data_IF_545354081856
#
_entry.id   IF_545354081856
#
_cell.length_a   1.000
_cell.length_b   1.000
_cell.length_c   1.000
_cell.angle_alpha   90.00
_cell.angle_beta   90.00
_cell.angle_gamma   90.00
#
_symmetry.space_group_name_H-M   'P 1'
#
loop_
_entity.id
_entity.type
_entity.pdbx_description
1 polymer ?
#
# COMPACT_ATOMS: atom_id res chain seq x y z
N UNK A 1 -1.10 -23.51 -4.11
CA UNK A 1 0.07 -23.50 -2.79
C UNK A 1 0.07 -21.73 -1.99
N UNK A 2 -0.37 -21.54 -0.87
CA UNK A 2 -0.53 -20.86 0.03
C UNK A 2 0.96 -19.97 0.08
N UNK A 3 1.41 -18.66 -0.71
CA UNK A 3 2.46 -18.16 -0.49
C UNK A 3 2.37 -17.66 0.85
N UNK A 4 3.56 -18.00 1.47
CA UNK A 4 4.59 -17.82 3.00
C UNK A 4 4.33 -16.47 2.76
N UNK A 5 4.81 -15.17 1.91
CA UNK A 5 5.04 -13.97 2.23
C UNK A 5 3.34 -13.71 2.50
N UNK A 6 2.29 -14.04 2.84
CA UNK A 6 0.87 -13.34 3.19
C UNK A 6 1.24 -12.90 4.94
N UNK A 7 2.20 -13.81 5.77
CA UNK A 7 2.55 -13.83 7.39
C UNK A 7 3.62 -12.58 7.14
N UNK A 8 4.49 -11.88 6.40
CA UNK A 8 5.01 -10.98 6.63
C UNK A 8 4.45 -9.68 6.73
N UNK A 9 4.69 -9.33 7.69
CA UNK A 9 3.87 -7.75 8.52
C UNK A 9 5.20 -6.29 8.20
N UNK A 10 4.88 -5.61 6.91
CA UNK A 10 5.51 -4.56 7.06
C UNK A 10 5.42 -3.36 7.54
N UNK A 11 6.66 -2.66 8.04
CA UNK A 11 6.11 -1.74 9.53
C UNK A 11 5.74 -0.28 8.47
N UNK A 12 5.67 1.19 8.77
CA UNK A 12 5.66 2.02 8.33
C UNK A 12 6.71 2.60 7.44
N UNK A 13 8.03 2.54 7.76
CA UNK A 13 9.27 2.83 7.64
C UNK A 13 8.78 1.42 5.60
N UNK A 14 9.02 0.11 6.46
CA UNK A 14 9.21 -0.84 5.05
C UNK A 14 8.26 0.06 4.24
N UNK A 15 7.20 -0.08 4.50
CA UNK A 15 6.04 0.57 3.31
C UNK A 15 6.41 1.81 2.67
N UNK A 16 6.71 2.73 3.36
CA UNK A 16 7.33 3.92 2.94
C UNK A 16 8.25 3.70 1.58
N UNK A 17 9.25 2.47 2.24
CA UNK A 17 10.69 2.53 1.25
C UNK A 17 10.28 1.59 -0.18
N UNK A 18 9.06 0.62 0.06
CA UNK A 18 7.93 -0.30 -0.79
C UNK A 18 7.57 0.81 -2.07
N UNK A 19 7.13 1.63 -1.58
CA UNK A 19 5.87 2.69 -1.88
C UNK A 19 6.84 4.01 -2.62
N UNK A 20 7.72 4.12 -2.21
CA UNK A 20 8.85 5.59 -2.51
C UNK A 20 8.27 6.57 -2.76
N UNK A 21 7.48 6.90 -1.11
CA UNK A 21 6.97 7.92 -0.38
C UNK A 21 7.39 8.17 1.00
N UNK A 22 7.30 9.74 1.59
CA UNK A 22 7.87 10.09 2.68
C UNK A 22 6.61 9.23 3.68
N UNK A 23 6.40 9.07 4.87
CA UNK A 23 6.18 8.40 5.98
C UNK A 23 4.70 9.60 5.98
N UNK A 24 4.91 10.71 5.83
CA UNK A 24 3.96 12.13 5.76
C UNK A 24 2.91 12.47 4.84
N UNK A 25 3.54 11.82 3.67
CA UNK A 25 2.78 11.27 2.60
C UNK A 25 1.76 10.16 3.02
N UNK A 26 2.34 8.82 3.56
CA UNK A 26 1.37 8.06 3.86
C UNK A 26 0.47 8.08 5.16
N UNK A 27 0.49 9.02 6.17
CA UNK A 27 -0.23 9.56 6.68
C UNK A 27 -1.33 10.29 6.33
N UNK A 28 -0.88 11.20 5.68
CA UNK A 28 -2.10 11.75 4.42
C UNK A 28 -3.00 11.07 3.56
N UNK A 29 -2.80 10.27 3.25
CA UNK A 29 -3.24 8.88 2.32
C UNK A 29 -3.96 8.13 3.54
N UNK A 30 -3.38 7.89 4.02
CA UNK A 30 -4.47 7.31 5.24
C UNK A 30 -5.49 7.88 5.80
N UNK A 31 -5.82 8.90 5.68
CA UNK A 31 -6.89 10.32 6.02
C UNK A 31 -7.71 10.81 5.01
N UNK A 32 -6.83 10.88 3.96
CA UNK A 32 -7.67 11.49 2.79
C UNK A 32 -8.29 10.48 1.59
N UNK A 33 -7.24 9.45 1.46
CA UNK A 33 -7.25 7.96 0.88
C UNK A 33 -8.42 7.22 0.76
N UNK A 34 -9.27 6.83 0.51
CA UNK A 34 -10.45 5.73 0.95
C UNK A 34 -9.39 4.18 0.35
N UNK A 35 -9.34 4.09 -0.50
CA UNK A 35 -8.16 3.19 -1.09
C UNK A 35 -7.30 2.98 -0.81
N UNK A 36 -6.53 3.63 -0.28
CA UNK A 36 -5.12 3.46 0.47
C UNK A 36 -5.15 2.39 1.44
N UNK A 37 -4.65 1.38 1.33
CA UNK A 37 -4.45 -0.19 2.61
C UNK A 37 -4.48 0.62 3.74
N UNK A 38 -5.57 0.15 4.54
CA UNK A 38 -5.73 0.42 6.15
C UNK A 38 -4.81 -0.82 6.64
N UNK A 39 -4.01 0.13 7.60
CA UNK A 39 -3.29 -0.61 8.94
C UNK A 39 -3.60 -1.43 9.63
N UNK A 40 -3.26 -2.52 10.18
CA UNK A 40 -3.32 -3.15 11.22
C UNK A 40 -3.04 -2.71 12.33
N UNK A 41 -3.82 -2.26 13.35
CA UNK A 41 -3.41 -1.23 14.95
C UNK A 41 -3.64 -2.48 15.53
N UNK A 42 -2.91 -1.98 17.25
CA UNK A 42 -2.68 -2.80 18.33
C UNK A 42 -2.45 -4.07 17.98
N UNK A 43 -1.11 -4.43 17.15
CA UNK A 43 -0.22 -5.81 17.38
C UNK A 43 0.15 -5.48 18.81
N UNK A 44 -0.07 -5.96 19.81
CA UNK A 44 0.73 -6.03 20.92
C UNK A 44 0.71 -4.99 22.11
N UNK A 45 -0.04 -4.00 22.00
CA UNK A 45 -0.43 -2.80 22.60
C UNK A 45 0.65 -1.76 22.37
N UNK A 46 1.12 -1.57 21.12
CA UNK A 46 2.07 -0.46 20.87
C UNK A 46 1.42 -0.07 19.34
N UNK A 47 1.28 1.65 19.67
CA UNK A 47 0.83 2.65 18.44
C UNK A 47 1.57 2.52 17.09
N UNK A 48 1.93 1.01 17.11
CA UNK A 48 2.76 1.26 15.41
C UNK A 48 2.09 0.49 14.43
N UNK A 49 1.93 1.08 13.70
CA UNK A 49 0.77 0.82 12.14
C UNK A 49 2.01 -0.46 11.25
N UNK A 50 1.56 -1.46 11.40
CA UNK A 50 1.88 -2.66 10.00
C UNK A 50 0.63 -3.10 8.89
N UNK A 51 1.43 -3.07 8.02
CA UNK A 51 0.54 -4.07 7.05
C UNK A 51 1.02 -5.27 6.49
N UNK A 52 -0.16 -6.11 5.89
CA UNK A 52 0.61 -7.45 5.71
C UNK A 52 1.03 -6.81 4.12
N UNK A 53 2.45 -7.82 3.93
CA UNK A 53 2.77 -7.65 2.45
C UNK A 53 2.00 -7.53 1.46
N UNK A 54 1.41 -8.57 0.96
CA UNK A 54 0.25 -9.13 0.34
C UNK A 54 -0.68 -7.56 0.20
N UNK A 55 -1.14 -7.08 0.71
CA UNK A 55 -2.04 -5.87 0.59
C UNK A 55 -1.19 -5.06 0.24
N UNK A 56 0.06 -4.54 0.40
CA UNK A 56 0.47 -3.69 -0.42
C UNK A 56 1.04 -3.95 -1.50
N UNK A 57 1.09 -4.98 -1.92
CA UNK A 57 1.48 -5.93 -3.15
C UNK A 57 0.20 -5.78 -3.55
N UNK A 58 -0.74 -5.76 -3.70
CA UNK A 58 -2.36 -5.55 -4.15
C UNK A 58 -2.44 -4.10 -4.84
N UNK A 59 -1.87 -3.61 -3.54
CA UNK A 59 -2.13 -2.22 -3.96
C UNK A 59 -1.14 -1.78 -4.89
N UNK A 60 -0.29 -1.75 -5.04
CA UNK A 60 1.04 -1.39 -6.02
C UNK A 60 0.50 -1.98 -7.17
N UNK A 61 0.19 -3.50 -7.54
CA UNK A 61 -0.47 -3.97 -8.86
C UNK A 61 -1.62 -2.99 -9.19
N UNK A 62 -2.72 -2.71 -8.99
CA UNK A 62 -3.70 -1.85 -9.24
C UNK A 62 -3.50 -0.49 -9.18
N UNK A 63 -2.60 0.03 -8.76
CA UNK A 63 -2.09 1.54 -9.15
C UNK A 63 -1.18 1.12 -10.42
N UNK A 64 -0.79 -0.03 -10.86
CA UNK A 64 -0.05 -0.29 -11.79
C UNK A 64 -1.14 -0.10 -13.33
N UNK A 65 -1.53 -1.03 -12.17
CA UNK A 65 -3.36 -1.52 -13.72
C UNK A 65 -3.51 -0.07 -13.74
N UNK A 66 -3.89 0.65 -13.26
CA UNK A 66 -4.31 2.17 -12.75
C UNK A 66 -3.51 3.17 -14.04
N UNK A 67 -2.50 3.27 -13.64
CA UNK A 67 -1.43 4.02 -14.16
C UNK A 67 -1.46 3.18 -15.77
N UNK A 68 -1.08 2.00 -16.49
CA UNK A 68 -1.62 1.54 -17.58
C UNK A 68 -2.27 1.69 -17.90
N UNK A 69 -3.93 1.74 -17.98
CA UNK A 69 -5.26 1.93 -18.18
C UNK A 69 -5.25 3.31 -18.57
N UNK A 70 -5.00 4.26 -17.86
CA UNK A 70 -4.90 5.77 -17.71
C UNK A 70 -4.00 6.16 -19.19
N UNK A 71 -2.97 5.61 -19.18
CA UNK A 71 -1.75 5.78 -20.27
C UNK A 71 -2.30 5.56 -21.41
N UNK A 72 -3.61 4.50 -21.77
CA UNK A 72 -3.91 4.27 -22.81
C UNK A 72 -5.53 4.79 -23.17
N UNK A 73 -6.09 5.29 -22.21
CA UNK A 73 -6.53 6.38 -22.67
C UNK A 73 -6.58 7.52 -22.78
N UNK A 74 -5.09 7.70 -23.41
CA UNK A 74 -5.10 9.22 -23.65
C UNK A 74 -4.66 9.52 -25.26
N UNK A 75 -5.01 8.34 -26.56
CA UNK A 75 -5.18 8.27 -27.68
C UNK A 75 -6.46 8.54 -28.11
N UNK A 76 -7.10 9.29 -28.06
CA UNK A 76 -7.90 9.15 -29.37
C UNK A 76 -8.79 10.52 -29.17
N UNK A 77 -8.40 11.11 -30.13
CA UNK A 77 -9.03 12.81 -30.82
C UNK A 77 -9.03 13.73 -29.81
#
# INVERSE_FOLDING_TARGET
MMRTDDLQLLSLRQVSGLLGICRTTIWSRLKNDPDFPKPLRNLAGQKKLYWRRSTIAAYLDRLEAEANANAEQGHAA
#
